data_IF_348498937283
#
_entry.id   IF_348498937283
#
_cell.length_a   1.000
_cell.length_b   1.000
_cell.length_c   1.000
_cell.angle_alpha   90.00
_cell.angle_beta   90.00
_cell.angle_gamma   90.00
#
_symmetry.space_group_name_H-M   'P 1'
#
loop_
_entity.id
_entity.type
_entity.pdbx_description
1 polymer ?
#
# COMPACT_ATOMS: atom_id res chain seq x y z
N UNK A 1 -30.30 -73.60 69.02
CA UNK A 1 -29.31 -74.02 68.42
C UNK A 1 -29.34 -72.65 67.19
N UNK A 2 -27.79 -72.09 67.61
CA UNK A 2 -26.79 -70.88 66.52
C UNK A 2 -27.93 -69.53 66.20
N UNK A 3 -26.88 -68.61 66.99
CA UNK A 3 -25.98 -68.01 66.21
C UNK A 3 -26.47 -66.75 65.37
N UNK A 4 -26.52 -65.49 65.20
CA UNK A 4 -25.31 -64.78 65.95
C UNK A 4 -25.56 -63.09 65.23
N UNK A 5 -25.28 -62.16 65.94
CA UNK A 5 -24.22 -61.15 65.59
C UNK A 5 -25.33 -59.70 65.88
N UNK A 6 -25.10 -59.12 67.00
CA UNK A 6 -24.39 -57.68 67.43
C UNK A 6 -24.76 -56.86 66.04
N UNK A 7 -24.82 -55.56 66.46
CA UNK A 7 -24.21 -54.38 67.15
C UNK A 7 -24.89 -53.51 67.85
N UNK A 8 -24.22 -52.18 68.71
CA UNK A 8 -25.30 -51.72 69.66
C UNK A 8 -25.39 -49.97 69.01
N UNK A 9 -26.19 -49.50 69.36
CA UNK A 9 -26.98 -48.28 70.15
C UNK A 9 -25.70 -47.37 70.31
N UNK A 10 -26.61 -46.05 70.85
CA UNK A 10 -27.90 -45.38 70.11
C UNK A 10 -27.47 -43.95 69.77
N UNK A 11 -27.91 -42.66 68.97
CA UNK A 11 -28.36 -41.17 70.37
C UNK A 11 -29.09 -40.76 69.78
N UNK A 12 -30.20 -40.71 70.30
CA UNK A 12 -31.27 -39.12 70.10
C UNK A 12 -30.96 -37.83 70.82
N UNK A 13 -31.38 -36.91 70.95
CA UNK A 13 -31.69 -35.58 71.26
C UNK A 13 -31.53 -34.63 70.10
N UNK A 14 -32.99 -34.13 69.79
CA UNK A 14 -33.89 -32.90 70.41
C UNK A 14 -32.68 -31.58 70.33
N UNK A 15 -33.31 -30.69 69.42
CA UNK A 15 -32.71 -29.65 70.07
C UNK A 15 -33.96 -28.20 69.41
N UNK A 16 -34.46 -28.12 70.45
CA UNK A 16 -35.60 -26.81 69.89
C UNK A 16 -34.75 -25.67 70.91
N UNK A 17 -35.60 -24.17 69.77
CA UNK A 17 -35.74 -22.70 70.97
C UNK A 17 -34.58 -22.22 70.32
N UNK A 18 -34.95 -20.96 69.64
CA UNK A 18 -35.16 -19.33 70.17
C UNK A 18 -33.37 -19.04 69.79
N UNK A 19 -33.48 -17.78 68.94
CA UNK A 19 -33.27 -16.50 69.17
C UNK A 19 -32.40 -15.86 69.81
N UNK A 20 -31.79 -14.99 68.83
CA UNK A 20 -30.89 -13.67 69.30
C UNK A 20 -30.14 -13.21 68.03
N UNK A 21 -30.65 -11.78 67.54
CA UNK A 21 -29.98 -11.05 66.40
C UNK A 21 -28.54 -10.67 66.35
N UNK A 22 -28.17 -10.75 65.34
CA UNK A 22 -26.75 -10.45 64.74
C UNK A 22 -26.47 -9.62 63.72
N UNK A 23 -26.35 -8.46 63.47
CA UNK A 23 -26.30 -7.69 62.39
C UNK A 23 -25.31 -8.18 61.55
N UNK A 24 -25.76 -8.42 60.53
CA UNK A 24 -24.46 -9.11 59.11
C UNK A 24 -24.58 -7.33 57.83
N UNK A 25 -23.64 -6.83 58.19
CA UNK A 25 -23.63 -5.77 57.06
C UNK A 25 -23.10 -6.55 55.88
N UNK A 26 -23.69 -6.73 54.61
CA UNK A 26 -22.87 -6.72 53.27
C UNK A 26 -22.06 -5.78 52.97
N UNK A 27 -20.69 -6.21 53.12
CA UNK A 27 -20.01 -5.45 52.59
C UNK A 27 -19.86 -5.37 51.52
N UNK A 28 -20.31 -4.35 50.65
CA UNK A 28 -20.09 -3.95 49.07
C UNK A 28 -18.70 -4.67 48.52
N UNK A 29 -18.49 -5.05 47.56
CA UNK A 29 -17.28 -5.40 46.78
C UNK A 29 -16.62 -4.15 46.83
N UNK A 30 -15.13 -3.91 46.56
CA UNK A 30 -14.81 -3.02 46.69
C UNK A 30 -14.78 -2.40 45.13
N UNK A 31 -14.76 -1.28 44.80
CA UNK A 31 -14.78 -1.02 43.35
C UNK A 31 -13.58 -1.30 42.63
N UNK A 32 -13.53 -1.76 41.72
CA UNK A 32 -12.67 -1.98 40.31
C UNK A 32 -11.30 -0.61 40.68
N UNK A 33 -11.44 0.23 41.26
CA UNK A 33 -10.81 1.71 41.56
C UNK A 33 -9.31 1.08 42.05
N UNK A 34 -9.56 0.12 42.96
CA UNK A 34 -8.34 -0.36 43.26
C UNK A 34 -7.32 -1.00 43.11
N UNK A 35 -7.56 -1.75 42.09
CA UNK A 35 -6.59 -2.70 40.96
C UNK A 35 -6.18 -1.80 39.71
N UNK A 36 -6.75 -0.63 39.89
CA UNK A 36 -6.16 0.27 38.80
C UNK A 36 -5.29 0.86 38.91
N UNK A 37 -4.84 0.92 40.31
CA UNK A 37 -3.48 1.72 40.66
C UNK A 37 -2.12 1.34 40.81
N UNK A 38 -2.29 -0.38 40.90
CA UNK A 38 -1.00 -0.87 40.93
C UNK A 38 -0.65 -1.41 39.36
N UNK A 39 -1.87 -1.55 38.79
CA UNK A 39 -1.53 -2.27 37.28
C UNK A 39 -0.46 -0.50 36.42
N UNK A 40 -1.35 0.55 37.20
CA UNK A 40 -0.07 2.02 36.60
C UNK A 40 0.81 2.41 36.64
N UNK A 41 1.45 1.74 37.60
CA UNK A 41 2.43 1.85 38.41
C UNK A 41 3.96 0.86 37.85
N UNK A 42 3.75 0.56 36.52
CA UNK A 42 4.83 -0.64 36.14
C UNK A 42 4.98 -0.94 34.67
N UNK A 43 4.36 -0.11 33.72
CA UNK A 43 4.42 0.19 32.47
C UNK A 43 5.30 1.11 32.28
N UNK A 44 6.80 0.35 32.56
CA UNK A 44 7.98 1.37 31.88
C UNK A 44 7.50 1.08 29.98
N UNK A 45 7.30 2.12 29.61
CA UNK A 45 7.53 2.11 28.17
C UNK A 45 8.53 1.72 27.82
N UNK A 46 8.23 0.47 27.39
CA UNK A 46 9.74 -0.33 26.50
C UNK A 46 8.85 0.09 25.14
N UNK A 47 8.80 1.41 24.99
CA UNK A 47 8.54 2.06 23.94
C UNK A 47 9.83 0.86 22.70
N UNK A 48 9.14 0.19 21.55
CA UNK A 48 10.25 -0.04 20.43
C UNK A 48 10.80 1.14 20.45
N UNK A 49 12.20 1.51 20.19
CA UNK A 49 13.14 2.37 19.92
C UNK A 49 12.24 2.88 18.68
N UNK A 50 11.76 3.81 18.48
CA UNK A 50 10.90 4.74 17.53
C UNK A 50 11.39 4.54 16.05
N UNK A 51 11.20 3.13 15.73
CA UNK A 51 11.93 2.56 14.21
C UNK A 51 11.46 3.49 13.55
N UNK A 52 12.66 4.53 12.94
CA UNK A 52 12.39 5.31 12.13
C UNK A 52 12.17 4.79 10.38
N UNK A 53 11.38 3.99 9.62
CA UNK A 53 11.39 3.07 8.58
C UNK A 53 12.08 3.84 7.84
N UNK A 54 12.24 5.25 7.58
CA UNK A 54 13.31 5.31 6.50
C UNK A 54 14.58 5.26 7.07
N UNK A 55 14.98 5.27 8.22
CA UNK A 55 16.73 4.88 7.99
C UNK A 55 16.91 3.16 7.66
N UNK A 56 15.96 2.73 7.69
CA UNK A 56 15.83 1.24 7.45
C UNK A 56 16.31 0.95 5.76
N UNK A 57 15.56 2.12 5.17
CA UNK A 57 15.91 2.14 3.55
C UNK A 57 17.24 3.46 3.26
N UNK A 58 17.87 3.80 4.12
CA UNK A 58 18.80 4.42 3.96
C UNK A 58 18.62 5.99 3.94
N UNK A 59 17.46 7.15 4.11
CA UNK A 59 16.96 7.59 3.55
C UNK A 59 17.56 8.70 5.17
N UNK A 60 17.77 10.02 4.88
CA UNK A 60 18.51 10.57 6.26
C UNK A 60 17.16 11.45 6.90
N UNK A 61 16.18 11.83 6.51
CA UNK A 61 14.89 11.94 6.78
C UNK A 61 13.75 11.30 6.10
N UNK A 62 12.30 11.65 6.95
CA UNK A 62 11.38 11.29 5.92
C UNK A 62 10.88 12.12 4.55
N UNK A 63 10.72 11.16 3.45
CA UNK A 63 9.93 11.94 2.56
C UNK A 63 9.24 13.09 2.79
N UNK A 64 9.48 13.95 2.55
CA UNK A 64 8.47 15.38 2.50
C UNK A 64 7.21 14.77 1.39
N UNK A 65 5.77 14.90 1.88
CA UNK A 65 4.71 14.89 1.40
C UNK A 65 4.65 15.95 0.12
N UNK A 66 4.26 15.16 -0.92
CA UNK A 66 4.03 16.02 -2.78
C UNK A 66 3.24 17.36 -2.63
N UNK A 67 3.05 18.16 -2.58
CA UNK A 67 2.41 19.48 -3.18
C UNK A 67 0.98 19.18 -3.43
N UNK A 68 0.13 20.08 -2.79
CA UNK A 68 -1.20 19.93 -3.74
C UNK A 68 -1.41 20.00 -5.10
N UNK A 69 -1.50 18.83 -6.19
CA UNK A 69 -1.56 19.75 -7.36
C UNK A 69 -1.87 20.99 -7.45
N UNK A 70 -1.41 21.71 -8.26
CA UNK A 70 -1.54 22.81 -8.29
C UNK A 70 -2.71 22.88 -9.30
N UNK A 71 -3.90 22.68 -9.48
CA UNK A 71 -5.44 22.38 -10.52
C UNK A 71 -5.04 22.86 -11.64
N UNK A 72 -3.96 22.70 -12.92
CA UNK A 72 -4.27 22.64 -14.27
C UNK A 72 -3.89 21.20 -14.77
N UNK A 73 -5.49 20.48 -15.00
CA UNK A 73 -5.20 18.89 -15.50
C UNK A 73 -3.83 19.26 -17.11
N UNK A 74 -2.58 18.80 -17.20
CA UNK A 74 -2.09 18.81 -18.39
C UNK A 74 -3.40 18.19 -19.61
N UNK A 75 -3.95 19.41 -20.17
CA UNK A 75 -4.21 19.12 -21.26
C UNK A 75 -5.22 17.70 -21.38
N UNK A 76 -6.28 17.77 -20.55
CA UNK A 76 -7.15 16.79 -20.81
C UNK A 76 -7.36 16.84 -22.29
N UNK A 77 -7.34 15.81 -23.46
CA UNK A 77 -7.79 15.57 -24.39
C UNK A 77 -8.98 16.03 -24.58
N UNK A 78 -9.16 17.65 -24.74
CA UNK A 78 -10.63 17.74 -24.54
C UNK A 78 -11.23 17.58 -26.32
N UNK A 79 -11.45 16.60 -26.36
CA UNK A 79 -12.18 16.22 -27.95
C UNK A 79 -12.18 14.99 -28.42
N UNK A 80 -12.60 14.12 -29.65
CA UNK A 80 -12.73 12.81 -29.92
C UNK A 80 -11.22 12.61 -30.06
N UNK A 81 -10.15 12.58 -29.70
CA UNK A 81 -8.50 12.30 -30.01
C UNK A 81 -8.20 11.45 -29.93
N UNK A 82 -7.02 10.45 -30.43
CA UNK A 82 -6.21 9.72 -29.24
C UNK A 82 -5.70 10.18 -28.20
N UNK A 83 -5.51 9.16 -27.06
CA UNK A 83 -5.15 9.73 -25.67
C UNK A 83 -3.76 9.95 -26.12
N UNK A 84 -3.20 10.91 -25.31
CA UNK A 84 -1.88 11.30 -25.16
C UNK A 84 -0.28 10.73 -24.95
N UNK A 85 0.29 10.25 -24.99
CA UNK A 85 1.55 9.25 -24.37
C UNK A 85 2.55 10.32 -23.90
N UNK A 86 2.26 9.66 -22.78
CA UNK A 86 2.98 10.61 -21.59
C UNK A 86 4.30 9.93 -21.03
N UNK A 87 5.27 10.44 -20.80
CA UNK A 87 6.48 9.99 -20.27
C UNK A 87 7.05 11.02 -18.87
N UNK A 88 6.28 12.38 -18.94
CA UNK A 88 6.71 13.77 -18.59
C UNK A 88 5.69 14.60 -17.86
N UNK A 89 5.49 14.76 -16.79
CA UNK A 89 4.31 15.62 -16.52
C UNK A 89 4.27 16.86 -16.59
N UNK A 90 3.85 17.86 -17.10
CA UNK A 90 4.38 19.10 -17.45
C UNK A 90 3.78 20.06 -16.08
N UNK A 91 4.25 20.20 -14.82
CA UNK A 91 4.48 20.83 -13.57
C UNK A 91 5.42 21.68 -13.52
N UNK A 92 4.99 22.61 -12.63
CA UNK A 92 6.16 23.24 -11.78
C UNK A 92 6.23 22.82 -9.89
N UNK A 93 4.95 21.99 -10.13
CA UNK A 93 5.65 21.41 -8.37
C UNK A 93 6.66 20.30 -8.41
N UNK A 94 7.35 20.70 -7.20
CA UNK A 94 8.55 19.97 -7.16
C UNK A 94 8.17 18.21 -6.64
N UNK A 95 8.02 17.50 -7.89
CA UNK A 95 7.26 15.88 -7.26
C UNK A 95 8.05 15.12 -8.85
N UNK A 96 8.03 13.95 -8.69
CA UNK A 96 8.26 12.96 -9.19
C UNK A 96 6.81 12.16 -9.04
N UNK A 97 6.82 11.28 -10.26
CA UNK A 97 5.98 9.94 -10.11
C UNK A 97 6.69 8.31 -10.48
N UNK A 98 6.62 7.72 -9.20
CA UNK A 98 7.23 6.56 -9.15
C UNK A 98 5.99 5.28 -9.97
N UNK A 99 6.09 4.76 -10.81
CA UNK A 99 5.72 3.72 -11.42
C UNK A 99 6.00 2.30 -11.37
N UNK A 100 5.39 1.23 -11.19
CA UNK A 100 5.54 -0.09 -10.76
C UNK A 100 5.12 -0.98 -11.92
N UNK A 101 6.06 -1.53 -12.71
CA UNK A 101 5.17 -2.63 -13.89
C UNK A 101 5.11 -4.49 -13.32
N UNK A 102 4.32 -4.24 -12.90
CA UNK A 102 3.66 -5.41 -11.76
C UNK A 102 3.69 -6.52 -13.08
N UNK A 103 3.85 -7.83 -13.09
CA UNK A 103 3.99 -8.64 -13.97
C UNK A 103 3.46 -9.45 -13.38
N UNK A 104 2.46 -10.23 -14.53
CA UNK A 104 1.68 -11.52 -14.11
C UNK A 104 -0.11 -10.84 -14.26
N UNK A 105 -1.14 -11.94 -14.33
CA UNK A 105 -2.63 -11.44 -14.54
C UNK A 105 -3.10 -11.92 -13.08
N UNK A 106 -3.25 -10.79 -12.21
CA UNK A 106 -4.38 -11.55 -10.84
C UNK A 106 -3.68 -12.18 -9.80
N UNK A 107 -3.67 -13.43 -9.22
CA UNK A 107 -3.77 -13.54 -8.52
C UNK A 107 -1.79 -14.19 -8.25
N UNK A 108 -1.50 -14.35 -9.53
CA UNK A 108 0.32 -14.93 -9.67
C UNK A 108 0.97 -13.66 -10.00
N UNK A 109 0.23 -12.74 -10.19
CA UNK A 109 1.25 -11.26 -9.55
C UNK A 109 2.14 -11.25 -8.87
N UNK A 110 3.69 -11.60 -9.25
CA UNK A 110 5.05 -11.47 -8.82
C UNK A 110 5.62 -10.10 -8.17
N UNK A 111 5.12 -9.85 -7.24
CA UNK A 111 6.03 -8.61 -6.90
C UNK A 111 6.76 -8.96 -5.32
N UNK A 112 8.42 -8.10 -5.52
CA UNK A 112 9.29 -8.48 -5.22
C UNK A 112 8.64 -8.12 -3.62
N UNK A 113 9.13 -9.20 -2.83
CA UNK A 113 8.00 -8.68 -1.06
C UNK A 113 9.07 -7.47 -0.52
N UNK A 114 10.36 -7.54 -1.17
CA UNK A 114 11.45 -6.34 -0.89
C UNK A 114 10.56 -4.47 -0.86
N UNK A 115 10.83 -4.62 -2.20
CA UNK A 115 10.27 -3.52 -2.81
C UNK A 115 8.46 -3.22 -2.14
N UNK A 116 7.79 -4.06 -1.95
CA UNK A 116 6.48 -4.10 -1.28
C UNK A 116 6.64 -4.01 0.09
N UNK A 117 7.26 -4.49 1.26
CA UNK A 117 8.00 -3.37 2.44
C UNK A 117 8.19 -1.90 2.15
N UNK A 118 9.79 -1.49 1.28
CA UNK A 118 9.47 -0.54 0.61
C UNK A 118 8.43 0.66 0.71
N UNK A 119 7.74 0.06 -0.33
CA UNK A 119 6.13 0.78 -0.23
C UNK A 119 5.19 1.89 0.92
N UNK A 120 5.67 -0.17 1.89
CA UNK A 120 4.21 -0.09 2.95
C UNK A 120 5.28 0.88 4.22
N UNK A 121 6.17 0.53 3.98
CA UNK A 121 6.56 1.12 5.38
C UNK A 121 6.99 2.83 5.24
N UNK A 122 7.52 3.23 3.77
CA UNK A 122 8.06 4.57 3.46
C UNK A 122 6.48 5.26 2.92
N UNK A 123 5.01 4.73 2.83
CA UNK A 123 3.57 5.05 2.58
C UNK A 123 3.94 5.43 1.41
N UNK A 124 5.04 4.81 0.01
CA UNK A 124 4.70 5.48 -1.36
C UNK A 124 4.04 5.47 -2.08
N UNK A 125 3.20 7.30 -2.92
CA UNK A 125 2.12 6.78 -3.65
C UNK A 125 2.49 6.50 -5.35
N UNK A 126 3.25 4.97 -5.37
CA UNK A 126 3.54 3.87 -6.32
C UNK A 126 2.02 3.92 -7.26
N UNK A 127 2.21 4.43 -8.79
CA UNK A 127 1.22 4.01 -9.56
C UNK A 127 1.48 2.59 -10.26
N UNK A 128 0.56 1.74 -9.95
CA UNK A 128 1.22 0.28 -10.26
C UNK A 128 0.61 -0.03 -11.93
N UNK A 129 1.15 -0.38 -12.84
CA UNK A 129 0.78 -0.97 -14.11
C UNK A 129 1.19 -2.90 -14.37
N UNK A 130 -0.12 -3.47 -14.50
CA UNK A 130 0.00 -5.04 -14.62
C UNK A 130 0.70 -4.76 -16.74
N UNK A 131 1.68 -5.86 -16.65
CA UNK A 131 2.61 -5.69 -17.91
C UNK A 131 2.34 -7.38 -18.58
N UNK A 132 1.06 -7.97 -18.24
CA UNK A 132 0.95 -9.08 -19.54
C UNK A 132 -0.36 -9.07 -19.89
N UNK A 133 -0.13 -8.73 -20.90
CA UNK A 133 -1.19 -8.93 -22.32
C UNK A 133 -0.65 -10.59 -22.45
N UNK A 134 -2.09 -11.14 -23.20
CA UNK A 134 -1.52 -12.62 -23.70
C UNK A 134 -1.00 -13.07 -24.57
N UNK A 135 -0.27 -11.85 -25.17
CA UNK A 135 -0.06 -11.94 -26.46
C UNK A 135 1.75 -11.12 -26.74
N UNK A 136 1.91 -10.77 -25.10
CA UNK A 136 2.80 -9.97 -24.96
C UNK A 136 3.28 -8.41 -25.33
N UNK A 137 2.83 -8.10 -26.93
CA UNK A 137 2.73 -6.79 -27.21
C UNK A 137 1.72 -6.42 -27.90
N UNK A 138 1.01 -5.46 -28.14
CA UNK A 138 0.35 -4.87 -28.30
C UNK A 138 0.34 -4.44 -30.06
N UNK A 139 1.84 -3.36 -30.14
CA UNK A 139 2.05 -2.81 -31.17
C UNK A 139 2.42 -4.22 -32.89
N UNK A 140 1.68 -4.05 -33.49
CA UNK A 140 1.87 -4.86 -35.18
C UNK A 140 0.66 -5.85 -34.80
N UNK A 141 -0.09 -5.65 -33.61
CA UNK A 141 -1.25 -6.42 -33.57
C UNK A 141 -2.60 -6.04 -34.32
N UNK A 142 -3.43 -6.79 -35.03
CA UNK A 142 -4.77 -6.51 -35.61
C UNK A 142 -5.77 -5.85 -34.64
N UNK A 143 -6.06 -4.48 -34.97
CA UNK A 143 -7.16 -3.59 -33.74
C UNK A 143 -7.67 -4.52 -33.01
N UNK A 144 -8.55 -5.49 -33.35
CA UNK A 144 -9.50 -6.52 -32.80
C UNK A 144 -8.53 -7.16 -31.74
N UNK A 145 -7.96 -7.71 -31.85
CA UNK A 145 -6.96 -8.52 -30.84
C UNK A 145 -6.38 -7.21 -29.58
N UNK A 146 -5.31 -5.92 -30.22
CA UNK A 146 -5.44 -4.90 -29.24
C UNK A 146 -6.48 -4.47 -28.64
N UNK A 147 -7.81 -4.28 -28.96
CA UNK A 147 -8.82 -3.96 -28.27
C UNK A 147 -9.37 -4.78 -27.62
N UNK A 148 -9.70 -6.62 -28.13
CA UNK A 148 -10.06 -7.47 -26.72
C UNK A 148 -8.43 -7.16 -25.51
N UNK A 149 -7.66 -6.92 -25.78
CA UNK A 149 -6.52 -6.75 -24.52
C UNK A 149 -6.70 -6.24 -23.94
N UNK A 150 -6.65 -4.86 -24.58
CA UNK A 150 -6.95 -3.44 -23.62
C UNK A 150 -8.04 -3.26 -22.87
N UNK A 151 -9.14 -3.40 -23.42
CA UNK A 151 -10.66 -3.61 -22.64
C UNK A 151 -10.66 -4.43 -21.49
N UNK A 152 -10.01 -5.88 -22.13
CA UNK A 152 -10.12 -6.65 -21.07
C UNK A 152 -9.32 -6.51 -20.14
N UNK A 153 -8.21 -5.62 -20.08
CA UNK A 153 -7.35 -5.58 -18.94
C UNK A 153 -8.16 -4.24 -18.56
N UNK A 154 -8.93 -4.44 -17.80
CA UNK A 154 -10.39 -3.37 -16.46
C UNK A 154 -9.19 -2.32 -15.87
N UNK A 155 -8.85 -1.09 -16.41
CA UNK A 155 -8.24 -0.11 -15.52
C UNK A 155 -8.80 -0.82 -14.20
N UNK A 156 -8.05 -0.23 -12.87
CA UNK A 156 -8.90 0.05 -11.54
C UNK A 156 -9.65 1.04 -11.98
N UNK A 157 -10.62 0.85 -10.81
CA UNK A 157 -11.71 1.66 -11.14
C UNK A 157 -11.65 3.69 -10.89
N UNK A 158 -10.37 3.82 -9.93
CA UNK A 158 -9.47 5.31 -10.15
C UNK A 158 -8.37 5.26 -10.82
N UNK A 159 -8.16 4.57 -11.84
CA UNK A 159 -7.03 5.20 -13.05
C UNK A 159 -7.44 4.63 -14.43
N UNK A 160 -7.40 5.35 -15.58
CA UNK A 160 -7.65 5.08 -16.87
C UNK A 160 -6.55 5.13 -17.59
N UNK A 161 -5.37 4.53 -17.06
CA UNK A 161 -3.80 5.09 -17.61
C UNK A 161 -3.75 3.85 -18.21
N UNK A 162 -2.97 3.88 -19.28
CA UNK A 162 -2.58 2.16 -19.92
C UNK A 162 -0.72 2.46 -20.43
N UNK A 163 0.13 1.21 -19.25
CA UNK A 163 1.32 1.11 -20.14
C UNK A 163 1.52 0.20 -20.81
N UNK A 164 1.78 0.60 -22.42
CA UNK A 164 1.91 -0.71 -23.31
C UNK A 164 3.21 -1.54 -22.66
N UNK A 165 3.33 -2.61 -22.97
CA UNK A 165 4.10 -3.52 -22.58
C UNK A 165 5.87 -3.24 -23.09
N UNK A 166 6.58 -3.66 -22.46
CA UNK A 166 8.07 -2.83 -23.29
C UNK A 166 8.21 -0.78 -23.68
N UNK A 167 6.70 -0.38 -23.73
CA UNK A 167 6.85 0.72 -24.13
C UNK A 167 6.86 0.90 -25.49
N UNK A 168 6.11 -0.21 -26.06
CA UNK A 168 5.46 -0.04 -26.98
C UNK A 168 4.20 0.05 -27.62
N UNK A 169 3.92 1.12 -28.71
CA UNK A 169 2.69 1.32 -29.23
C UNK A 169 2.60 2.11 -30.51
N UNK A 170 1.49 1.72 -31.31
CA UNK A 170 1.04 2.12 -32.51
C UNK A 170 0.13 2.82 -32.70
N UNK A 171 -0.62 3.57 -34.03
CA UNK A 171 -1.90 4.34 -33.89
C UNK A 171 -2.95 3.48 -33.60
N UNK A 172 -3.25 2.11 -34.26
CA UNK A 172 -3.90 1.23 -33.50
C UNK A 172 -3.82 1.18 -32.22
N UNK A 173 -2.97 1.00 -31.11
CA UNK A 173 -2.39 1.12 -30.42
C UNK A 173 -3.68 2.10 -29.08
N UNK A 174 -3.16 3.25 -29.44
CA UNK A 174 -4.11 4.34 -29.17
C UNK A 174 -5.64 4.43 -29.76
N UNK A 175 -5.94 4.08 -30.57
CA UNK A 175 -7.14 3.89 -31.36
C UNK A 175 -7.97 2.92 -30.26
N UNK A 176 -7.53 2.13 -30.27
CA UNK A 176 -8.16 0.54 -29.21
C UNK A 176 -8.11 1.05 -27.91
N UNK A 177 -7.18 1.35 -27.44
CA UNK A 177 -7.29 2.63 -25.88
C UNK A 177 -8.59 3.47 -26.22
N UNK A 178 -8.53 4.40 -26.88
CA UNK A 178 -9.23 5.71 -26.94
C UNK A 178 -10.68 5.05 -26.87
N UNK A 179 -11.06 3.65 -27.92
CA UNK A 179 -12.05 3.17 -27.46
C UNK A 179 -12.94 2.16 -25.95
N UNK A 180 -11.79 1.75 -25.59
CA UNK A 180 -11.56 0.96 -24.26
C UNK A 180 -11.75 2.15 -23.13
N UNK A 181 -11.81 3.44 -23.35
CA UNK A 181 -11.71 4.89 -22.47
C UNK A 181 -10.86 4.82 -21.73
N UNK A 182 -9.23 4.54 -22.27
CA UNK A 182 -8.13 5.23 -21.87
C UNK A 182 -7.59 6.56 -21.91
N UNK A 183 -7.39 6.92 -21.11
CA UNK A 183 -7.21 8.83 -20.56
C UNK A 183 -5.51 9.18 -21.04
N UNK A 184 -4.96 8.38 -20.95
CA UNK A 184 -3.82 8.79 -21.56
C UNK A 184 -2.96 7.00 -21.51
N UNK A 185 -1.79 7.24 -22.40
CA UNK A 185 -0.72 5.74 -22.24
C UNK A 185 0.54 6.59 -21.26
N UNK A 186 1.46 5.59 -20.75
CA UNK A 186 1.81 6.07 -19.68
C UNK A 186 2.83 5.61 -20.21
N UNK A 187 4.27 6.21 -20.59
CA UNK A 187 5.81 5.61 -20.76
C UNK A 187 6.43 6.25 -19.26
N UNK A 188 7.83 6.06 -19.50
CA UNK A 188 8.91 6.74 -18.60
C UNK A 188 10.40 7.50 -19.04
N UNK A 189 10.20 8.50 -18.83
CA UNK A 189 11.94 9.57 -18.63
C UNK A 189 12.59 8.92 -18.54
N UNK A 190 13.10 8.16 -17.22
CA UNK A 190 13.42 7.85 -16.39
C UNK A 190 13.51 6.02 -16.16
N UNK A 191 14.44 5.64 -15.67
CA UNK A 191 14.36 3.97 -15.07
C UNK A 191 15.18 3.27 -14.57
N UNK A 192 15.16 2.81 -13.06
CA UNK A 192 15.76 1.98 -12.21
C UNK A 192 15.75 0.68 -12.12
N UNK A 193 14.97 0.30 -13.80
CA UNK A 193 14.84 -1.64 -13.50
C UNK A 193 15.94 -2.13 -13.84
N UNK A 194 17.16 -1.33 -14.51
CA UNK A 194 18.18 -2.48 -14.50
C UNK A 194 19.25 -2.25 -13.34
N UNK A 195 18.84 -1.37 -11.98
CA UNK A 195 19.93 -1.34 -10.63
C UNK A 195 20.26 -0.03 -10.76
N UNK A 196 20.38 0.65 -11.68
CA UNK A 196 20.79 1.64 -12.27
C UNK A 196 19.98 2.99 -12.45
N UNK A 197 20.41 4.23 -11.82
CA UNK A 197 19.26 4.99 -12.79
C UNK A 197 19.72 5.60 -13.98
N UNK A 198 18.85 5.15 -15.29
CA UNK A 198 18.98 5.22 -16.43
C UNK A 198 17.83 6.39 -17.37
N UNK A 199 18.48 7.11 -18.12
CA UNK A 199 17.00 8.00 -19.04
C UNK A 199 16.91 8.06 -20.27
N UNK A 200 15.86 7.42 -20.92
CA UNK A 200 15.84 7.70 -22.00
C UNK A 200 15.90 8.45 -22.95
N UNK A 201 15.48 9.92 -22.79
CA UNK A 201 16.00 11.14 -23.42
C UNK A 201 15.87 12.11 -22.37
N UNK A 202 16.72 13.37 -23.30
CA UNK A 202 16.91 14.79 -22.68
C UNK A 202 18.33 15.05 -21.46
N UNK A 203 18.07 15.39 -20.54
CA UNK A 203 19.68 15.95 -19.65
C UNK A 203 18.97 14.71 -18.62
N UNK A 204 20.38 13.80 -18.25
CA UNK A 204 20.20 13.12 -17.46
C UNK A 204 20.30 13.34 -15.86
N UNK A 205 19.51 13.76 -15.45
CA UNK A 205 18.92 14.30 -14.43
C UNK A 205 17.66 14.29 -14.13
N UNK A 206 17.07 13.91 -12.80
CA UNK A 206 15.65 14.29 -12.38
C UNK A 206 15.34 15.67 -12.47
N UNK A 207 14.04 15.84 -12.67
CA UNK A 207 13.44 17.52 -12.96
C UNK A 207 11.87 16.75 -12.23
N UNK A 208 11.33 17.88 -11.85
CA UNK A 208 9.74 18.07 -11.57
C UNK A 208 8.98 17.73 -12.90
N UNK A 209 8.05 16.59 -12.75
CA UNK A 209 7.53 16.12 -13.55
C UNK A 209 7.77 14.93 -13.99
N UNK A 210 8.94 14.29 -13.47
CA UNK A 210 9.42 12.97 -14.46
C UNK A 210 8.66 12.03 -13.55
N UNK A 211 8.26 10.72 -14.94
CA UNK A 211 7.64 9.55 -14.81
C UNK A 211 8.98 8.63 -14.74
N UNK A 212 9.31 8.16 -13.62
CA UNK A 212 10.06 6.68 -13.42
C UNK A 212 9.75 5.46 -13.35
N UNK A 213 10.14 4.55 -13.91
CA UNK A 213 9.76 3.36 -13.82
C UNK A 213 11.00 2.22 -13.07
N UNK A 214 10.17 2.61 -11.83
CA UNK A 214 11.11 1.80 -10.82
C UNK A 214 11.08 0.25 -10.98
N UNK A 215 12.19 -0.36 -10.29
CA UNK A 215 13.11 -1.17 -10.27
C UNK A 215 13.19 -2.14 -8.93
N UNK A 216 14.25 -2.83 -8.72
CA UNK A 216 13.88 -3.56 -7.47
C UNK A 216 14.19 -2.41 -6.09
N UNK A 217 13.89 -2.99 -4.63
CA UNK A 217 14.09 -2.20 -3.56
C UNK A 217 14.99 -1.30 -3.60
N UNK A 218 16.40 -2.07 -3.81
CA UNK A 218 17.80 -1.36 -3.29
C UNK A 218 18.05 0.26 -4.41
N UNK A 219 17.66 -0.80 -5.56
CA UNK A 219 17.69 0.98 -6.43
C UNK A 219 16.71 1.71 -6.66
N UNK A 220 15.59 1.64 -5.88
CA UNK A 220 14.28 2.60 -5.75
C UNK A 220 14.87 3.07 -4.19
N UNK A 221 15.37 2.78 -3.43
CA UNK A 221 16.25 3.58 -2.16
C UNK A 221 17.19 4.49 -2.60
N UNK A 222 18.03 3.86 -3.24
CA UNK A 222 19.17 5.10 -3.98
C UNK A 222 18.27 5.85 -4.69
N UNK A 223 17.41 5.74 -5.95
CA UNK A 223 16.55 6.67 -6.32
C UNK A 223 15.92 7.65 -5.06
N UNK A 224 15.31 7.61 -4.05
CA UNK A 224 14.36 7.91 -3.30
C UNK A 224 15.84 9.16 -2.93
N UNK A 225 17.04 8.60 -2.32
CA UNK A 225 17.96 9.33 -1.26
C UNK A 225 18.12 10.96 -2.88
N UNK A 226 18.47 10.32 -4.01
CA UNK A 226 18.70 11.63 -5.23
C UNK A 226 17.14 12.27 -4.82
N UNK A 227 16.38 11.90 -5.04
CA UNK A 227 15.02 12.64 -4.67
C UNK A 227 15.12 13.80 -3.52
N UNK A 228 15.34 13.09 -2.37
CA UNK A 228 15.54 13.98 -1.04
C UNK A 228 16.87 14.74 -1.62
N UNK A 229 17.80 14.76 -1.96
CA UNK A 229 19.08 16.09 -1.92
C UNK A 229 18.99 16.90 -3.21
N UNK A 230 17.59 16.43 -4.10
CA UNK A 230 17.05 17.72 -5.03
C UNK A 230 15.78 18.39 -4.51
N UNK A 231 15.73 18.03 -3.18
CA UNK A 231 14.17 18.55 -2.73
C UNK A 231 12.88 18.19 -3.75
N UNK A 232 13.05 16.97 -4.07
CA UNK A 232 12.48 16.49 -4.87
C UNK A 232 10.70 15.66 -3.84
N UNK A 233 9.91 15.92 -4.37
CA UNK A 233 8.66 14.63 -3.40
C UNK A 233 8.62 13.83 -4.33
N UNK A 234 7.38 12.62 -4.12
CA UNK A 234 6.86 11.59 -4.48
C UNK A 234 5.36 11.62 -4.34
N UNK A 235 4.98 11.93 -5.79
CA UNK A 235 3.48 11.97 -6.06
C UNK A 235 2.93 11.11 -6.43
N UNK A 236 1.57 11.02 -6.47
CA UNK A 236 0.49 9.85 -7.20
C UNK A 236 0.44 10.50 -8.42
N UNK A 237 0.74 9.50 -9.76
CA UNK A 237 0.65 10.17 -11.43
C UNK A 237 -0.80 10.27 -11.00
N UNK A 238 -2.08 9.71 -10.99
CA UNK A 238 -3.06 9.54 -10.94
C UNK A 238 -3.64 11.39 -10.94
N UNK A 239 -3.45 11.91 -9.94
CA UNK A 239 -3.64 12.97 -9.36
C UNK A 239 -3.24 14.06 -10.33
N UNK A 240 -2.21 14.02 -11.39
CA UNK A 240 -1.91 14.75 -12.22
C UNK A 240 -2.15 14.99 -13.38
N UNK A 241 -3.04 13.87 -13.97
CA UNK A 241 -3.05 13.42 -15.44
C UNK A 241 -4.37 13.24 -15.41
#
# INVERSE_FOLDING_TARGET
MRRAGRLRVPVAVASAAALLFLTGCAQSVDPIERLGKKAAQRVHPHGPSREQPYRHWGLTAPLAPAPKPSLRPAARSAGPGLPPVVDHVRTHDRVVFLTYDAQGTGADTRRDPRFADLVRELRLPVTVFPTSPRHGHFAGQPYATQRSEICGHRPRPDSRLLRPPYGTYDTTTRRAAADCGVSALVLWRASTTTGTLTYARGDHHLAPGDIVRVGPADSTARLLRGIQGRGLTVGRLEDYL
#
